data_IF_577360941016
#
_entry.id   IF_577360941016
#
_cell.length_a   1.000
_cell.length_b   1.000
_cell.length_c   1.000
_cell.angle_alpha   90.00
_cell.angle_beta   90.00
_cell.angle_gamma   90.00
#
_symmetry.space_group_name_H-M   'P 1'
#
loop_
_entity.id
_entity.type
_entity.pdbx_description
1 polymer ?
#
# COMPACT_ATOMS: atom_id res chain seq x y z
N UNK A 1 8.05 -9.58 3.83
CA UNK A 1 8.95 -8.33 3.94
C UNK A 1 8.18 -7.83 5.64
N UNK A 2 8.72 -7.39 6.54
CA UNK A 2 8.54 -6.57 7.23
C UNK A 2 7.37 -5.27 7.14
N UNK A 3 6.64 -5.47 7.98
CA UNK A 3 5.22 -4.07 8.33
C UNK A 3 6.36 -2.95 8.64
N UNK A 4 6.81 -1.75 8.06
CA UNK A 4 7.58 -0.59 8.40
C UNK A 4 6.33 0.59 8.98
N UNK A 5 5.61 0.30 8.94
CA UNK A 5 4.45 1.40 9.23
C UNK A 5 3.00 0.21 10.03
N UNK A 6 2.49 0.74 11.06
CA UNK A 6 1.53 -0.19 11.45
C UNK A 6 0.33 1.33 12.03
N UNK A 7 -0.51 1.14 11.72
CA UNK A 7 -1.63 2.85 11.74
C UNK A 7 -3.26 2.51 12.25
N UNK A 8 -3.99 2.19 12.57
CA UNK A 8 -5.47 1.72 12.41
C UNK A 8 -5.37 0.27 12.19
N UNK A 9 -5.03 -0.63 12.43
CA UNK A 9 -4.79 -2.16 11.54
C UNK A 9 -4.60 -1.80 10.30
N UNK A 10 -3.97 -0.64 9.64
CA UNK A 10 -3.42 -0.56 8.05
C UNK A 10 -2.12 -0.87 8.46
N UNK A 11 -1.56 -2.11 7.76
CA UNK A 11 0.02 -2.27 7.38
C UNK A 11 0.55 -2.02 6.49
N UNK A 12 1.57 -1.13 6.40
CA UNK A 12 2.62 -0.30 5.49
C UNK A 12 3.81 -1.33 5.26
N UNK A 13 4.13 -1.94 4.06
CA UNK A 13 5.35 -2.65 3.39
C UNK A 13 5.78 -2.25 2.19
N UNK A 14 6.99 -2.65 1.82
CA UNK A 14 7.48 -2.46 0.43
C UNK A 14 8.64 -3.42 0.53
N UNK A 15 8.59 -3.80 -0.77
CA UNK A 15 9.30 -4.67 -1.23
C UNK A 15 11.04 -4.30 -1.38
N UNK A 16 12.26 -4.63 -0.73
CA UNK A 16 13.63 -3.94 -0.74
C UNK A 16 14.40 -4.17 -2.43
N UNK A 17 13.63 -4.82 -2.66
CA UNK A 17 14.36 -5.18 -3.98
C UNK A 17 13.11 -5.48 -5.53
N UNK A 18 12.29 -4.21 -5.41
CA UNK A 18 11.50 -4.02 -6.19
C UNK A 18 11.76 -2.82 -7.48
N UNK A 19 10.87 -2.87 -8.82
CA UNK A 19 11.76 -1.86 -9.27
C UNK A 19 11.31 -0.58 -9.76
N UNK A 20 11.56 0.18 -10.23
CA UNK A 20 11.04 1.83 -10.35
C UNK A 20 10.27 1.77 -11.09
N UNK A 21 8.58 2.56 -10.50
CA UNK A 21 8.66 3.03 -9.32
C UNK A 21 8.07 2.86 -7.96
N UNK A 22 9.07 3.00 -6.86
CA UNK A 22 8.72 2.24 -5.34
C UNK A 22 7.68 2.31 -5.18
N UNK A 23 7.44 0.91 -4.87
CA UNK A 23 6.04 0.85 -4.69
C UNK A 23 5.78 0.35 -3.11
N UNK A 24 4.67 1.14 -2.78
CA UNK A 24 3.63 0.95 -1.12
C UNK A 24 2.42 -0.04 -1.43
N UNK A 25 2.69 -1.00 -0.39
CA UNK A 25 2.03 -2.27 -0.32
C UNK A 25 1.09 -1.95 1.29
N UNK A 26 -0.13 -1.42 0.97
CA UNK A 26 -1.12 -1.24 2.57
C UNK A 26 -2.03 -2.34 2.39
N UNK A 27 -2.31 -2.91 3.81
CA UNK A 27 -3.09 -4.15 3.82
C UNK A 27 -4.01 -3.64 5.22
N UNK A 28 -5.17 -4.00 4.68
CA UNK A 28 -6.16 -3.84 5.75
C UNK A 28 -7.70 -4.95 5.48
N UNK A 29 -8.14 -5.17 6.68
CA UNK A 29 -8.99 -6.06 6.79
C UNK A 29 -9.31 -7.24 5.69
N UNK A 30 -7.95 -7.56 5.08
CA UNK A 30 -7.92 -8.84 4.45
C UNK A 30 -7.63 -8.20 3.22
N UNK A 31 -7.93 -6.95 2.59
CA UNK A 31 -7.80 -6.39 1.20
C UNK A 31 -6.63 -5.75 1.14
N UNK A 32 -6.17 -5.42 0.30
CA UNK A 32 -4.88 -4.85 -0.40
C UNK A 32 -4.86 -3.68 -1.34
N UNK A 33 -3.87 -2.53 -0.96
CA UNK A 33 -3.96 -1.31 -1.87
C UNK A 33 -2.09 -1.36 -2.61
N UNK A 34 -1.59 -1.40 -3.81
CA UNK A 34 -0.48 -0.54 -3.84
C UNK A 34 -0.59 0.66 -4.43
N UNK A 35 0.12 1.36 -3.95
CA UNK A 35 0.67 3.02 -4.36
C UNK A 35 2.25 2.74 -4.93
N UNK A 36 1.91 3.60 -6.26
CA UNK A 36 3.16 4.03 -6.91
C UNK A 36 3.59 5.76 -5.88
N UNK A 37 5.26 5.62 -5.59
CA UNK A 37 5.60 6.71 -5.05
C UNK A 37 6.81 7.38 -5.89
N UNK A 38 5.98 8.49 -6.75
CA UNK A 38 6.71 9.16 -7.65
C UNK A 38 6.95 10.57 -6.89
N UNK A 39 6.72 11.87 -8.20
CA UNK A 39 6.47 12.94 -7.23
C UNK A 39 5.02 13.14 -6.99
N UNK A 40 4.31 12.26 -7.03
CA UNK A 40 2.80 12.04 -6.80
C UNK A 40 2.48 11.06 -6.27
N UNK A 41 1.84 10.77 -5.28
CA UNK A 41 1.31 9.30 -4.79
C UNK A 41 0.05 8.77 -5.51
N UNK A 42 -0.03 7.84 -5.97
CA UNK A 42 -1.32 7.16 -7.41
C UNK A 42 -1.99 6.30 -6.36
N UNK A 43 -2.96 5.68 -6.32
CA UNK A 43 -3.32 4.55 -6.04
C UNK A 43 -3.21 3.28 -7.77
N UNK A 44 -2.21 2.65 -7.56
CA UNK A 44 -1.70 1.50 -8.82
C UNK A 44 -3.14 0.52 -8.95
N UNK A 45 -3.24 -0.21 -7.52
CA UNK A 45 -3.88 -1.48 -7.57
C UNK A 45 -4.67 -1.31 -6.38
N UNK A 46 -5.79 -1.90 -6.11
CA UNK A 46 -6.51 -2.28 -5.01
C UNK A 46 -7.55 -3.31 -4.80
N UNK A 47 -7.44 -4.43 -4.30
CA UNK A 47 -8.36 -5.14 -4.48
C UNK A 47 -8.68 -5.63 -2.85
N UNK A 48 -9.99 -6.14 -2.98
CA UNK A 48 -10.66 -6.85 -1.35
C UNK A 48 -10.69 -5.13 -0.45
N UNK A 49 -10.00 -3.86 -0.45
CA UNK A 49 -10.59 -2.91 0.04
C UNK A 49 -12.01 -2.37 -0.63
N UNK A 50 -12.91 -1.42 0.68
CA UNK A 50 -14.02 -0.52 0.37
C UNK A 50 -13.41 0.74 -0.01
N UNK A 51 -13.87 1.24 -1.36
CA UNK A 51 -13.86 2.93 -1.45
C UNK A 51 -13.19 3.44 -0.11
N UNK A 52 -14.34 3.54 1.31
CA UNK A 52 -14.36 4.11 2.07
C UNK A 52 -12.96 4.25 2.90
N UNK A 53 -12.03 3.24 2.99
CA UNK A 53 -10.95 2.49 3.11
C UNK A 53 -9.66 3.27 2.77
N UNK A 54 -10.01 3.66 1.17
CA UNK A 54 -9.12 4.68 0.38
C UNK A 54 -8.91 6.06 0.31
N UNK A 55 -10.10 6.72 0.95
CA UNK A 55 -10.36 7.71 0.67
C UNK A 55 -9.94 8.80 1.81
#
# INVERSE_FOLDING_TARGET
>A
MPVIFEQDGFKFFFYSNDHEPIHVHVRYSGGEAVFNINEEIELRESHGLKIKELS
#
